data_IF_510706888499
#
_entry.id   IF_510706888499
#
_cell.length_a   1.000
_cell.length_b   1.000
_cell.length_c   1.000
_cell.angle_alpha   90.00
_cell.angle_beta   90.00
_cell.angle_gamma   90.00
#
_symmetry.space_group_name_H-M   'P 1'
#
loop_
_entity.id
_entity.type
_entity.pdbx_description
1 polymer ?
#
# COMPACT_ATOMS: atom_id res chain seq x y z
N UNK A 1 -33.54 20.68 16.43
CA UNK A 1 -32.93 19.76 15.01
C UNK A 1 -31.20 19.34 15.46
N UNK A 2 -31.05 18.71 16.30
CA UNK A 2 -29.66 18.16 16.73
C UNK A 2 -29.10 17.31 15.81
N UNK A 3 -29.57 16.45 15.51
CA UNK A 3 -29.33 15.21 14.37
C UNK A 3 -28.98 15.54 13.03
N UNK A 4 -29.11 16.75 12.53
CA UNK A 4 -28.84 17.04 10.92
C UNK A 4 -27.19 17.24 11.05
N UNK A 5 -26.90 18.52 12.07
CA UNK A 5 -25.53 18.68 12.49
C UNK A 5 -24.81 17.85 12.83
N UNK A 6 -25.10 16.53 13.68
CA UNK A 6 -24.39 15.45 14.03
C UNK A 6 -24.26 14.74 12.41
N UNK A 7 -25.11 14.43 11.93
CA UNK A 7 -24.85 13.84 10.49
C UNK A 7 -23.80 14.30 9.52
N UNK A 8 -23.78 15.71 9.48
CA UNK A 8 -23.41 16.82 9.37
C UNK A 8 -21.51 16.54 9.20
N UNK A 9 -21.25 16.54 10.58
CA UNK A 9 -20.11 16.79 11.11
C UNK A 9 -19.42 15.24 10.84
N UNK A 10 -20.56 13.64 10.97
CA UNK A 10 -20.20 12.82 10.85
C UNK A 10 -19.25 12.28 9.74
N UNK A 11 -20.40 12.84 8.48
CA UNK A 11 -19.87 12.92 7.32
C UNK A 11 -18.82 13.27 6.61
N UNK A 12 -18.18 14.73 6.93
CA UNK A 12 -16.78 15.37 7.54
C UNK A 12 -16.38 14.43 7.58
N UNK A 13 -16.25 13.87 8.95
CA UNK A 13 -15.08 12.73 9.40
C UNK A 13 -14.68 11.60 8.13
N UNK A 14 -15.74 10.98 7.66
CA UNK A 14 -15.73 10.15 6.95
C UNK A 14 -14.71 10.52 5.59
N UNK A 15 -15.02 12.21 4.71
CA UNK A 15 -14.38 12.66 4.40
C UNK A 15 -13.26 12.74 4.42
N UNK A 16 -12.64 12.82 5.81
CA UNK A 16 -10.94 13.77 5.84
C UNK A 16 -10.34 11.98 6.57
N UNK A 17 -11.23 11.26 6.59
CA UNK A 17 -10.86 9.70 6.85
C UNK A 17 -10.16 9.14 5.54
N UNK A 18 -11.35 9.28 5.02
CA UNK A 18 -11.06 8.46 2.82
C UNK A 18 -9.66 9.22 2.08
N UNK A 19 -9.98 11.12 2.42
CA UNK A 19 -8.85 10.90 2.51
C UNK A 19 -7.55 10.74 2.46
N UNK A 20 -7.02 10.34 4.01
CA UNK A 20 -5.88 10.08 4.84
C UNK A 20 -5.85 8.92 4.39
N UNK A 21 -6.90 8.03 4.25
CA UNK A 21 -6.62 6.40 3.57
C UNK A 21 -6.34 6.41 2.06
N UNK A 22 -6.63 7.23 1.35
CA UNK A 22 -6.41 7.77 0.07
C UNK A 22 -4.52 8.10 0.11
N UNK A 23 -4.40 8.68 1.17
CA UNK A 23 -2.84 9.53 0.56
C UNK A 23 -1.98 8.24 1.56
N UNK A 24 -2.63 7.28 2.41
CA UNK A 24 -1.52 6.37 2.76
C UNK A 24 -1.44 5.21 1.88
N UNK A 25 -2.33 5.02 1.02
CA UNK A 25 -2.28 3.89 0.17
C UNK A 25 -1.37 4.60 -1.31
N UNK A 26 -1.39 5.45 -1.65
CA UNK A 26 -0.45 6.42 -2.55
C UNK A 26 0.72 5.68 -1.98
N UNK A 27 1.15 6.11 -0.93
CA UNK A 27 2.29 6.17 -0.51
C UNK A 27 3.05 4.49 -0.26
N UNK A 28 2.24 3.75 -0.04
CA UNK A 28 2.07 2.09 -0.59
C UNK A 28 2.44 2.21 -1.46
N UNK A 29 1.48 2.47 -2.93
CA UNK A 29 2.10 2.26 -3.78
C UNK A 29 3.32 2.61 -4.69
N UNK A 30 3.83 3.95 -3.73
CA UNK A 30 5.34 3.84 -4.13
C UNK A 30 5.96 2.86 -3.80
N UNK A 31 6.24 2.94 -2.45
CA UNK A 31 7.22 1.63 -1.96
C UNK A 31 6.42 0.30 -2.66
N UNK A 32 5.76 -0.22 -3.02
CA UNK A 32 5.62 -1.52 -3.73
C UNK A 32 6.42 -1.27 -5.23
N UNK A 33 6.41 -0.16 -5.96
CA UNK A 33 6.84 0.39 -6.96
C UNK A 33 8.45 0.23 -6.78
N UNK A 34 8.95 0.94 -5.99
CA UNK A 34 10.34 0.67 -5.01
C UNK A 34 10.76 -0.52 -5.18
N UNK A 35 9.99 -1.78 -4.52
CA UNK A 35 10.57 -2.39 -4.11
C UNK A 35 10.51 -3.53 -5.06
N UNK A 36 9.51 -3.59 -6.19
CA UNK A 36 9.54 -4.15 -7.55
C UNK A 36 10.81 -4.22 -8.57
N UNK A 37 11.09 -2.53 -8.43
CA UNK A 37 13.09 -1.85 -8.99
C UNK A 37 13.58 -3.06 -8.35
N UNK A 38 13.80 -2.74 -7.53
CA UNK A 38 15.04 -3.50 -6.53
C UNK A 38 14.76 -5.10 -7.08
N UNK A 39 13.60 -5.67 -7.35
CA UNK A 39 13.44 -7.26 -7.55
C UNK A 39 14.09 -7.48 -8.93
N UNK A 40 13.37 -6.48 -9.60
CA UNK A 40 14.30 -6.11 -11.32
C UNK A 40 15.48 -6.45 -11.53
N UNK A 41 15.82 -5.39 -10.27
CA UNK A 41 17.77 -5.14 -10.67
C UNK A 41 18.15 -6.40 -9.98
N UNK A 42 18.18 -7.38 -8.64
CA UNK A 42 18.46 -8.66 -8.26
C UNK A 42 18.51 -9.32 -9.46
N UNK A 43 16.95 -9.54 -10.25
CA UNK A 43 17.27 -10.29 -11.37
C UNK A 43 17.81 -9.96 -12.66
N UNK A 44 18.47 -8.78 -12.71
CA UNK A 44 18.98 -8.80 -14.15
C UNK A 44 20.87 -8.76 -13.49
N UNK A 45 21.60 -8.75 -12.20
CA UNK A 45 22.79 -9.07 -12.34
C UNK A 45 23.31 -10.28 -12.61
N UNK A 46 24.39 -9.87 -13.61
CA UNK A 46 24.93 -10.83 -14.28
C UNK A 46 26.17 -11.24 -13.35
N UNK A 47 26.23 -12.63 -12.56
CA UNK A 47 27.59 -13.34 -12.15
C UNK A 47 28.54 -13.42 -13.04
N UNK A 48 29.47 -12.94 -13.66
CA UNK A 48 30.94 -12.92 -14.23
C UNK A 48 31.38 -14.28 -13.98
N UNK A 49 31.28 -15.54 -15.21
CA UNK A 49 32.11 -16.81 -14.76
C UNK A 49 33.01 -16.80 -14.10
N UNK A 50 33.60 -15.63 -15.04
CA UNK A 50 35.14 -15.43 -14.29
C UNK A 50 36.27 -15.26 -13.51
N UNK A 51 35.50 -14.56 -12.62
CA UNK A 51 36.08 -14.31 -11.43
C UNK A 51 36.46 -15.78 -10.26
N UNK A 52 36.85 -16.77 -10.75
CA UNK A 52 37.89 -17.38 -10.19
C UNK A 52 39.04 -17.11 -9.18
N UNK A 53 39.39 -15.70 -9.26
CA UNK A 53 40.95 -16.02 -8.81
C UNK A 53 41.32 -14.65 -7.76
N UNK A 54 39.76 -14.40 -7.34
CA UNK A 54 40.38 -13.69 -5.69
C UNK A 54 39.41 -13.34 -4.64
N UNK A 55 39.11 -13.96 -3.40
CA UNK A 55 38.29 -13.82 -2.41
C UNK A 55 37.03 -13.43 -2.53
N UNK A 56 36.48 -13.32 -3.38
CA UNK A 56 35.34 -13.10 -3.53
C UNK A 56 34.69 -14.16 -4.11
N UNK A 57 34.43 -15.27 -3.57
CA UNK A 57 33.66 -17.02 -4.15
C UNK A 57 32.23 -16.64 -5.08
N UNK A 58 32.14 -16.58 -5.82
CA UNK A 58 30.75 -16.96 -6.81
C UNK A 58 29.51 -17.21 -5.76
N UNK A 59 30.00 -18.02 -5.10
CA UNK A 59 29.02 -18.34 -4.27
C UNK A 59 28.44 -17.40 -2.89
N UNK A 60 29.14 -16.24 -2.66
CA UNK A 60 28.65 -15.89 -1.45
C UNK A 60 28.13 -14.56 -2.21
N UNK A 61 28.43 -13.74 -3.36
CA UNK A 61 27.81 -12.75 -4.39
C UNK A 61 26.08 -13.63 -4.67
N UNK A 62 26.22 -14.79 -5.36
CA UNK A 62 24.73 -15.27 -5.17
C UNK A 62 24.15 -15.63 -4.23
N UNK A 63 24.38 -16.34 -2.99
CA UNK A 63 23.64 -16.19 -1.59
C UNK A 63 23.62 -14.34 -1.25
N UNK A 64 24.37 -13.74 -1.31
CA UNK A 64 23.80 -12.30 -1.04
C UNK A 64 22.96 -11.88 -2.12
N UNK A 65 22.66 -12.52 -2.88
CA UNK A 65 21.63 -12.03 -4.26
C UNK A 65 20.55 -12.66 -3.67
N UNK A 66 20.08 -13.51 -3.78
CA UNK A 66 18.97 -14.75 -3.06
C UNK A 66 18.84 -13.88 -1.80
N UNK A 67 19.20 -14.10 -0.92
CA UNK A 67 19.26 -13.27 0.48
C UNK A 67 18.43 -11.62 0.38
N UNK A 68 19.18 -10.98 -0.70
CA UNK A 68 18.44 -9.41 -1.00
C UNK A 68 17.25 -9.85 -1.97
N UNK A 69 17.36 -10.67 -2.34
CA UNK A 69 15.57 -11.23 -3.35
C UNK A 69 14.90 -11.08 -2.05
N UNK A 70 14.95 -12.52 -1.34
CA UNK A 70 14.09 -12.98 -0.05
C UNK A 70 13.69 -11.41 0.72
N UNK A 71 14.66 -10.80 1.34
CA UNK A 71 14.26 -9.42 2.09
C UNK A 71 13.18 -8.37 0.85
N UNK A 72 13.37 -8.38 -0.55
CA UNK A 72 12.73 -7.64 -0.88
C UNK A 72 11.33 -8.28 -1.38
N UNK A 73 11.18 -9.65 -1.81
CA UNK A 73 10.16 -10.36 -1.83
C UNK A 73 9.28 -10.29 -0.16
N UNK A 74 9.86 -10.44 0.73
CA UNK A 74 9.05 -9.87 2.07
C UNK A 74 8.26 -9.01 2.10
N UNK A 75 9.26 -7.35 1.97
CA UNK A 75 8.41 -6.15 1.03
C UNK A 75 7.53 -6.14 0.77
N UNK A 76 7.57 -6.69 0.01
CA UNK A 76 6.32 -6.64 -1.25
C UNK A 76 5.20 -7.19 -0.74
N UNK A 77 5.34 -8.11 0.02
CA UNK A 77 4.25 -9.23 1.02
C UNK A 77 4.05 -8.14 1.30
N UNK A 78 4.36 -7.33 2.02
CA UNK A 78 4.22 -6.39 2.83
C UNK A 78 3.17 -5.52 2.51
N UNK A 79 3.71 -4.71 1.77
CA UNK A 79 3.20 -3.54 0.50
C UNK A 79 1.68 -4.21 0.16
N UNK A 80 1.71 -5.07 -0.32
CA UNK A 80 0.85 -6.11 -0.51
C UNK A 80 -0.61 -5.99 -0.10
N UNK A 81 0.21 -6.42 1.53
CA UNK A 81 -1.07 -6.56 2.84
C UNK A 81 -1.56 -4.75 3.03
N UNK A 82 -1.01 -4.22 2.88
CA UNK A 82 -1.05 -2.77 3.58
C UNK A 82 -2.35 -2.39 2.39
N UNK A 83 -1.74 -2.35 0.80
CA UNK A 83 -2.57 -1.70 -0.03
C UNK A 83 -4.00 -2.68 0.11
N UNK A 84 -3.75 -4.12 0.51
CA UNK A 84 -5.75 -4.66 0.42
C UNK A 84 -6.49 -4.22 1.95
N UNK A 85 -5.55 -4.15 2.87
CA UNK A 85 -6.13 -3.50 3.73
C UNK A 85 -6.67 -2.12 3.66
N UNK A 86 -6.17 -1.29 2.67
CA UNK A 86 -6.66 0.50 3.05
C UNK A 86 -7.72 -0.05 2.01
N UNK A 87 -7.31 -0.69 0.91
CA UNK A 87 -8.74 -0.81 0.22
C UNK A 87 -9.40 -1.50 0.75
N UNK A 88 -9.99 -2.40 1.57
CA UNK A 88 -11.00 -2.55 2.16
C UNK A 88 -11.50 -1.61 3.13
N UNK A 89 -10.87 -0.79 3.88
CA UNK A 89 -10.82 0.49 4.86
C UNK A 89 -11.88 1.22 3.85
N UNK A 90 -11.21 2.06 2.74
CA UNK A 90 -11.33 3.01 1.99
C UNK A 90 -13.35 2.52 1.13
N UNK A 91 -13.05 1.79 0.63
CA UNK A 91 -14.04 0.79 0.30
C UNK A 91 -15.77 0.78 1.71
N UNK A 92 -15.14 0.75 2.72
CA UNK A 92 -15.90 0.69 3.90
C UNK A 92 -16.23 2.23 4.15
N UNK A 93 -15.47 3.33 4.37
CA UNK A 93 -15.32 4.29 4.96
C UNK A 93 -16.15 5.10 3.74
N UNK A 94 -16.60 4.46 2.44
CA UNK A 94 -17.51 5.86 1.36
C UNK A 94 -18.79 4.95 0.96
N UNK A 95 -18.69 3.66 1.83
CA UNK A 95 -20.04 3.37 1.73
C UNK A 95 -21.03 3.53 2.82
N UNK A 96 -19.63 3.91 4.46
CA UNK A 96 -20.58 4.70 5.72
C UNK A 96 -20.45 6.09 4.85
N UNK A 97 -20.04 6.62 4.55
CA UNK A 97 -20.51 8.31 3.36
C UNK A 97 -21.63 8.04 2.83
N UNK A 98 -21.66 7.42 2.07
CA UNK A 98 -22.99 7.39 1.00
C UNK A 98 -24.26 7.23 1.92
N UNK A 99 -23.93 5.71 2.81
CA UNK A 99 -25.28 5.56 3.47
C UNK A 99 -25.75 6.99 4.74
N UNK A 100 -24.98 8.00 5.17
CA UNK A 100 -24.97 8.92 5.79
C UNK A 100 -25.15 9.98 5.04
N UNK A 101 -25.02 10.59 4.22
CA UNK A 101 -25.51 11.22 2.92
C UNK A 101 -27.13 10.98 2.26
N UNK A 102 -27.01 9.61 1.76
CA UNK A 102 -28.45 9.05 1.76
C UNK A 102 -29.77 9.65 3.05
N UNK A 103 -29.10 9.24 4.24
CA UNK A 103 -29.62 9.49 5.61
C UNK A 103 -29.77 11.10 5.97
N UNK A 104 -29.31 12.10 5.28
CA UNK A 104 -29.51 13.66 5.31
C UNK A 104 -30.17 14.14 4.03
N UNK A 105 -29.62 13.54 3.35
CA UNK A 105 -30.90 14.04 2.10
C UNK A 105 -32.44 13.23 1.92
N UNK A 106 -33.11 12.20 2.31
CA UNK A 106 -33.90 11.81 2.81
C UNK A 106 -34.58 12.50 4.08
N UNK A 107 -34.31 13.17 4.63
CA UNK A 107 -34.12 14.02 5.98
C UNK A 107 -34.87 15.20 5.45
N UNK A 108 -33.84 15.55 4.28
CA UNK A 108 -34.34 17.11 3.80
C UNK A 108 -35.12 17.28 3.11
N UNK A 109 -35.84 16.04 2.73
CA UNK A 109 -37.21 16.26 1.36
C UNK A 109 -38.24 16.19 2.41
N UNK A 110 -38.13 15.95 3.32
CA UNK A 110 -39.70 15.99 4.19
C UNK A 110 -39.80 16.89 5.57
#
# INVERSE_FOLDING_TARGET
>A
MPNYQQLAAHIDKLNRDIEHHQHSRNSWLAKRQTVLGHLQHCSNVRVPQNNLSGNNHPSSLLTRLRDEKTMWQNRLNVANNHLQDHDEILRRDRSARDNAQRQLNGKVGN
#
